data_IF_804375334019
#
_entry.id   IF_804375334019
#
_cell.length_a   1.000
_cell.length_b   1.000
_cell.length_c   1.000
_cell.angle_alpha   90.00
_cell.angle_beta   90.00
_cell.angle_gamma   90.00
#
_symmetry.space_group_name_H-M   'P 1'
#
loop_
_entity.id
_entity.type
_entity.pdbx_description
1 polymer ?
#
# COMPACT_ATOMS: atom_id res chain seq x y z
N UNK A 1 1.42 21.68 -19.24
CA UNK A 1 0.95 20.34 -19.40
C UNK A 1 2.50 19.60 -18.81
N UNK A 2 3.01 19.18 -17.42
CA UNK A 2 4.03 18.17 -17.74
C UNK A 2 2.98 16.93 -16.66
N UNK A 3 2.59 16.16 -17.11
CA UNK A 3 1.83 15.01 -16.65
C UNK A 3 2.84 14.07 -16.57
N UNK A 4 3.91 14.25 -15.43
CA UNK A 4 4.72 12.86 -15.49
C UNK A 4 4.53 13.09 -13.65
N UNK A 5 4.65 11.47 -13.34
CA UNK A 5 4.38 10.73 -12.03
C UNK A 5 3.38 11.67 -10.84
N UNK A 6 3.41 12.85 -10.78
CA UNK A 6 2.63 13.59 -9.47
C UNK A 6 1.24 14.20 -9.76
N UNK A 7 0.76 14.31 -10.94
CA UNK A 7 -0.56 13.74 -11.63
C UNK A 7 -1.13 12.84 -10.75
N UNK A 8 -0.91 11.68 -11.05
CA UNK A 8 -1.85 10.54 -10.55
C UNK A 8 -1.71 10.39 -9.31
N UNK A 9 -0.52 10.46 -8.40
CA UNK A 9 -0.53 11.04 -6.78
C UNK A 9 -1.46 11.35 -6.20
N UNK A 10 -1.40 12.89 -6.87
CA UNK A 10 -2.28 13.61 -6.45
C UNK A 10 -4.10 13.70 -6.61
N UNK A 11 -4.13 13.31 -8.32
CA UNK A 11 -5.59 12.64 -8.26
C UNK A 11 -5.66 11.47 -7.62
N UNK A 12 -4.81 10.04 -6.95
CA UNK A 12 -5.76 9.31 -6.56
C UNK A 12 -5.58 9.45 -4.57
N UNK A 13 -4.95 10.25 -4.22
CA UNK A 13 -5.80 11.12 -3.19
C UNK A 13 -6.51 11.68 -2.79
N UNK A 14 -7.21 12.55 -4.00
CA UNK A 14 -8.09 13.37 -3.97
C UNK A 14 -9.32 11.80 -4.04
N UNK A 15 -9.28 11.03 -5.00
CA UNK A 15 -10.23 10.08 -4.94
C UNK A 15 -10.33 9.05 -3.75
N UNK A 16 -9.35 9.34 -3.21
CA UNK A 16 -9.77 8.42 -1.83
C UNK A 16 -10.46 8.98 -0.74
N UNK A 17 -9.96 10.28 -0.94
CA UNK A 17 -10.83 11.38 0.06
C UNK A 17 -12.02 11.41 -0.47
N UNK A 18 -12.19 11.33 -1.48
CA UNK A 18 -13.94 11.54 -2.06
C UNK A 18 -14.72 10.38 -1.66
N UNK A 19 -14.20 9.21 -1.59
CA UNK A 19 -14.78 8.00 -1.88
C UNK A 19 -15.52 7.09 -3.00
N UNK A 20 -14.53 7.87 -4.22
CA UNK A 20 -14.73 7.62 -6.10
C UNK A 20 -13.15 6.99 -6.16
N UNK A 21 -12.14 6.48 -5.36
CA UNK A 21 -11.09 5.90 -5.74
C UNK A 21 -11.18 4.45 -6.47
N UNK A 22 -10.56 3.80 -7.43
CA UNK A 22 -10.68 2.24 -7.70
C UNK A 22 -10.61 1.29 -6.34
N UNK A 23 -11.59 -0.14 -6.15
CA UNK A 23 -11.03 -0.85 -5.13
C UNK A 23 -9.35 -1.52 -5.51
N UNK A 24 -9.37 -1.59 -6.00
CA UNK A 24 -7.64 -2.14 -6.21
C UNK A 24 -6.98 -1.38 -7.31
N UNK A 25 -5.74 -0.85 -6.91
CA UNK A 25 -4.67 0.41 -7.41
C UNK A 25 -3.48 -0.84 -7.69
N UNK A 26 -2.55 -0.10 -8.35
CA UNK A 26 -0.79 -0.34 -8.70
C UNK A 26 -0.46 0.93 -8.45
N UNK A 27 0.54 0.91 -7.43
CA UNK A 27 0.80 2.08 -7.16
C UNK A 27 2.92 2.10 -6.37
N UNK A 28 3.39 2.27 -6.48
CA UNK A 28 4.94 2.55 -6.50
C UNK A 28 5.40 3.10 -5.30
N UNK A 29 6.29 2.70 -4.76
CA UNK A 29 7.01 2.49 -3.28
C UNK A 29 6.37 3.65 -2.28
N UNK A 30 6.66 4.94 -2.45
CA UNK A 30 6.50 5.58 -1.29
C UNK A 30 5.69 6.37 -1.21
N UNK A 31 5.00 6.44 -2.12
CA UNK A 31 3.45 7.01 -1.90
C UNK A 31 2.28 6.61 -1.39
N UNK A 32 2.12 5.41 -1.16
CA UNK A 32 0.73 4.85 -0.44
C UNK A 32 1.39 5.21 1.06
N UNK A 33 2.65 5.73 1.46
CA UNK A 33 2.49 5.54 2.72
C UNK A 33 1.51 6.54 3.26
N UNK A 34 1.76 8.09 2.52
CA UNK A 34 1.24 9.21 3.05
C UNK A 34 -0.62 9.08 3.04
N UNK A 35 -0.99 7.72 2.63
CA UNK A 35 -2.20 7.60 2.30
C UNK A 35 -2.60 6.76 3.28
N UNK A 36 -1.92 5.33 4.10
CA UNK A 36 -2.03 4.67 4.75
C UNK A 36 -1.96 5.54 6.27
N UNK A 37 -1.01 6.11 6.44
CA UNK A 37 -1.04 7.14 7.67
C UNK A 37 -2.57 8.55 7.74
N UNK A 38 -2.36 8.66 6.68
CA UNK A 38 -4.12 8.93 6.88
C UNK A 38 -5.20 8.29 6.73
N UNK A 39 -5.29 6.89 7.01
CA UNK A 39 -6.28 6.11 7.15
C UNK A 39 -6.55 5.68 5.99
N UNK A 40 -6.86 6.17 5.06
CA UNK A 40 -6.81 6.03 3.39
C UNK A 40 -7.12 4.67 2.86
N UNK A 41 -6.42 3.67 2.99
CA UNK A 41 -6.34 2.30 2.54
C UNK A 41 -6.49 1.47 3.94
N UNK A 42 -6.84 0.44 2.75
CA UNK A 42 -7.80 -0.69 4.20
C UNK A 42 -6.47 -1.74 4.94
N UNK A 43 -6.77 -1.95 5.51
CA UNK A 43 -5.72 -3.01 6.60
C UNK A 43 -5.85 -4.26 6.18
N UNK A 44 -4.79 -4.69 5.61
CA UNK A 44 -4.83 -6.18 4.60
C UNK A 44 -4.73 -7.03 5.81
N UNK A 45 -4.06 -6.91 7.03
CA UNK A 45 -3.53 -7.92 8.23
C UNK A 45 -4.79 -9.07 8.11
N UNK A 46 -5.78 -8.95 7.95
CA UNK A 46 -7.12 -10.26 8.71
C UNK A 46 -6.73 -11.07 6.95
N UNK A 47 -6.37 -10.38 5.79
CA UNK A 47 -6.10 -11.36 4.93
C UNK A 47 -5.22 -12.05 4.52
N UNK A 48 -4.07 -11.40 4.94
CA UNK A 48 -2.83 -12.07 5.21
C UNK A 48 -2.99 -13.22 6.43
N UNK A 49 -3.30 -12.80 7.34
CA UNK A 49 -3.64 -14.29 8.48
C UNK A 49 -4.34 -15.38 7.76
N UNK A 50 -5.58 -14.90 7.23
CA UNK A 50 -6.70 -15.69 6.84
C UNK A 50 -6.04 -16.76 6.00
N UNK A 51 -5.22 -16.16 4.67
CA UNK A 51 -4.96 -16.71 3.60
C UNK A 51 -3.49 -17.17 3.49
N UNK A 52 -2.54 -16.64 3.96
CA UNK A 52 -1.06 -17.13 3.59
C UNK A 52 -0.51 -17.69 5.15
N UNK A 53 -0.12 -18.56 4.12
CA UNK A 53 0.63 -19.03 5.16
C UNK A 53 2.92 -18.89 5.30
N UNK A 54 3.29 -19.10 6.70
CA UNK A 54 4.73 -18.52 6.40
C UNK A 54 4.95 -18.79 5.32
N UNK A 55 5.49 -19.95 4.66
CA UNK A 55 5.65 -20.16 3.56
C UNK A 55 5.75 -19.61 2.64
N UNK A 56 3.98 -19.38 2.17
CA UNK A 56 4.06 -17.76 0.94
C UNK A 56 4.37 -16.55 1.21
N UNK A 57 4.72 -16.20 2.57
CA UNK A 57 5.05 -15.03 2.99
C UNK A 57 6.71 -15.04 2.71
N UNK A 58 7.49 -16.34 3.40
CA UNK A 58 8.26 -16.64 2.78
C UNK A 58 9.50 -16.46 1.33
N UNK A 59 8.51 -16.56 0.61
CA UNK A 59 8.40 -16.33 -1.44
C UNK A 59 9.00 -15.08 -1.30
N UNK A 60 8.43 -13.93 -0.65
CA UNK A 60 8.33 -12.66 -0.90
C UNK A 60 10.51 -12.18 -0.62
N UNK A 61 11.17 -11.44 -1.22
CA UNK A 61 11.92 -10.48 -0.44
C UNK A 61 11.74 -9.66 0.61
N UNK A 62 12.11 -9.67 1.94
CA UNK A 62 12.08 -9.37 3.08
C UNK A 62 11.48 -7.70 2.63
N UNK A 63 12.52 -7.13 2.37
CA UNK A 63 12.53 -5.57 2.11
C UNK A 63 11.03 -4.80 1.18
N UNK A 64 10.88 -6.27 0.06
CA UNK A 64 9.65 -5.65 -0.29
C UNK A 64 8.55 -6.34 0.65
N UNK A 65 8.55 -7.39 1.04
CA UNK A 65 7.15 -7.76 1.94
C UNK A 65 7.14 -6.66 3.41
N UNK A 66 8.31 -5.96 3.46
CA UNK A 66 8.20 -5.11 4.84
C UNK A 66 7.75 -3.80 4.23
N UNK A 67 7.88 -3.27 2.92
CA UNK A 67 7.54 -2.15 2.59
C UNK A 67 6.26 -2.27 2.17
N UNK A 68 4.92 -2.96 2.14
CA UNK A 68 3.92 -2.87 2.37
C UNK A 68 2.88 -3.24 4.04
N UNK A 69 4.13 -2.24 5.08
CA UNK A 69 3.35 -1.81 6.24
C UNK A 69 3.97 -0.81 6.91
N UNK A 70 3.25 -0.21 7.63
CA UNK A 70 3.68 1.34 8.08
C UNK A 70 5.12 0.78 9.69
N UNK A 71 6.20 1.36 9.02
CA UNK A 71 7.56 0.94 9.96
C UNK A 71 6.81 1.84 10.98
N UNK A 72 6.38 2.81 10.95
CA UNK A 72 6.50 4.05 12.05
C UNK A 72 5.33 5.08 12.33
N UNK A 73 5.10 5.69 13.55
CA UNK A 73 3.98 6.42 13.55
C UNK A 73 2.52 5.63 14.58
N UNK A 74 1.75 6.40 14.43
CA UNK A 74 0.39 5.76 15.36
C UNK A 74 -0.23 4.83 14.76
N UNK A 75 -0.21 4.16 13.22
CA UNK A 75 -0.61 3.47 12.83
C UNK A 75 0.74 2.39 12.37
N UNK A 76 1.57 2.18 12.85
CA UNK A 76 3.08 0.85 12.96
C UNK A 76 2.25 -0.10 13.30
N UNK A 77 2.46 -1.32 12.24
CA UNK A 77 2.23 -2.54 11.96
C UNK A 77 1.02 -2.45 10.94
N UNK A 78 0.19 -1.73 10.59
CA UNK A 78 -1.08 -1.65 9.48
C UNK A 78 -0.17 -1.86 7.93
N UNK A 79 -0.54 -3.54 7.57
CA UNK A 79 -0.45 -3.93 6.27
C UNK A 79 -1.50 -3.01 5.18
N UNK A 80 -0.88 -2.49 4.63
CA UNK A 80 -1.72 -0.93 3.41
C UNK A 80 -1.42 -1.80 1.91
N UNK A 81 -0.49 -2.92 1.81
CA UNK A 81 -0.27 -3.14 0.69
C UNK A 81 0.35 -4.78 0.27
N UNK A 82 0.42 -5.38 -0.48
CA UNK A 82 0.87 -6.78 -1.20
C UNK A 82 1.72 -6.73 -1.85
N UNK A 83 3.57 -7.08 -2.14
CA UNK A 83 3.87 -6.96 -3.60
C UNK A 83 4.06 -7.81 -4.85
N UNK A 84 4.08 -6.90 -5.58
CA UNK A 84 3.57 -7.62 -7.17
C UNK A 84 4.56 -7.77 -8.13
N UNK A 85 6.05 -6.76 -8.04
CA UNK A 85 6.96 -7.58 -8.61
C UNK A 85 8.03 -6.26 -8.22
N UNK A 86 8.92 -6.48 -8.57
CA UNK A 86 10.19 -5.47 -8.37
C UNK A 86 11.45 -5.77 -9.68
N UNK A 87 11.85 -4.23 -9.80
CA UNK A 87 12.58 -3.72 -11.27
C UNK A 87 13.81 -3.50 -10.55
#
# INVERSE_FOLDING_TARGET
MSGGTADWIDRTYVQLAAGTAPDIMRTWGPFHVAWAEAGLLLDLSPFVERDLTPDDIADFFPTTWEGGQLQFGPKAGLRFGMPRHVN
#
